data_IF_484185451561
#
_entry.id   IF_484185451561
#
_cell.length_a   1.000
_cell.length_b   1.000
_cell.length_c   1.000
_cell.angle_alpha   90.00
_cell.angle_beta   90.00
_cell.angle_gamma   90.00
#
_symmetry.space_group_name_H-M   'P 1'
#
loop_
_entity.id
_entity.type
_entity.pdbx_description
1 polymer ?
#
# COMPACT_ATOMS: atom_id res chain seq x y z
N UNK A 1 -5.75 -9.83 -9.30
CA UNK A 1 -7.07 -10.26 -9.11
C UNK A 1 -7.38 -11.87 -9.90
N UNK A 2 -7.46 -13.03 -9.08
CA UNK A 2 -7.98 -14.26 -9.79
C UNK A 2 -8.82 -14.27 -10.63
N UNK A 3 -8.79 -15.49 -11.94
CA UNK A 3 -9.09 -15.79 -12.81
C UNK A 3 -9.93 -15.93 -12.82
N UNK A 4 -11.09 -16.42 -11.95
CA UNK A 4 -12.40 -16.42 -11.71
C UNK A 4 -12.93 -15.22 -11.66
N UNK A 5 -12.64 -14.26 -10.71
CA UNK A 5 -13.51 -12.94 -10.41
C UNK A 5 -13.36 -11.98 -11.68
N UNK A 6 -12.02 -11.94 -12.74
CA UNK A 6 -12.34 -11.47 -13.71
C UNK A 6 -13.27 -11.92 -14.78
N UNK A 7 -13.54 -13.00 -14.91
CA UNK A 7 -13.98 -13.72 -16.06
C UNK A 7 -15.41 -13.92 -15.73
N UNK A 8 -15.87 -13.62 -14.60
CA UNK A 8 -17.30 -13.38 -13.78
C UNK A 8 -18.16 -13.35 -14.89
N UNK A 9 -19.30 -14.71 -15.56
CA UNK A 9 -20.25 -13.87 -16.40
C UNK A 9 -21.80 -13.72 -15.62
N UNK A 10 -22.09 -14.14 -14.20
CA UNK A 10 -23.11 -14.30 -13.87
C UNK A 10 -23.38 -12.71 -13.38
N UNK A 11 -24.58 -13.01 -12.91
CA UNK A 11 -25.47 -11.54 -12.67
C UNK A 11 -24.63 -10.60 -11.58
N UNK A 12 -24.95 -9.26 -11.18
CA UNK A 12 -24.42 -8.19 -10.09
C UNK A 12 -24.73 -8.74 -8.80
N UNK A 13 -25.98 -9.73 -8.58
CA UNK A 13 -26.04 -10.30 -6.97
C UNK A 13 -25.68 -11.48 -6.86
N UNK A 14 -25.27 -12.71 -7.65
CA UNK A 14 -24.47 -13.74 -7.75
C UNK A 14 -23.03 -13.02 -7.55
N UNK A 15 -22.19 -11.81 -8.54
CA UNK A 15 -20.97 -11.47 -7.77
C UNK A 15 -21.02 -11.07 -6.54
N UNK A 16 -22.07 -10.66 -6.21
CA UNK A 16 -22.18 -9.64 -4.61
C UNK A 16 -21.90 -11.36 -3.79
N UNK A 17 -22.29 -11.88 -3.92
CA UNK A 17 -22.76 -13.25 -2.84
C UNK A 17 -21.72 -13.88 -3.11
N UNK A 18 -20.63 -13.94 -4.20
CA UNK A 18 -19.84 -14.69 -4.39
C UNK A 18 -17.81 -13.91 -3.63
N UNK A 19 -18.55 -12.54 -3.85
CA UNK A 19 -17.07 -12.00 -2.83
C UNK A 19 -17.45 -11.73 -1.84
N UNK A 20 -18.46 -11.87 -1.19
CA UNK A 20 -19.05 -11.30 -0.04
C UNK A 20 -18.55 -12.58 1.15
N UNK A 21 -19.16 -13.75 0.30
CA UNK A 21 -18.65 -15.33 0.86
C UNK A 21 -16.99 -15.61 0.82
N UNK A 22 -16.68 -15.25 -0.25
CA UNK A 22 -15.15 -15.30 -0.09
C UNK A 22 -14.17 -13.95 0.40
N UNK A 23 -14.75 -13.05 0.78
CA UNK A 23 -14.50 -12.40 1.96
C UNK A 23 -14.53 -12.76 3.18
N UNK A 24 -15.73 -13.26 3.78
CA UNK A 24 -16.12 -13.82 5.27
C UNK A 24 -15.36 -15.07 5.21
N UNK A 25 -15.12 -15.89 4.59
CA UNK A 25 -14.44 -17.03 5.09
C UNK A 25 -13.32 -17.10 4.99
N UNK A 26 -12.48 -15.86 4.44
CA UNK A 26 -11.13 -15.70 4.50
C UNK A 26 -10.68 -15.41 5.36
N UNK A 27 -11.46 -14.15 5.99
CA UNK A 27 -11.55 -13.23 6.97
C UNK A 27 -12.28 -14.25 8.46
N UNK A 28 -12.59 -14.56 8.04
CA UNK A 28 -13.03 -15.58 9.31
C UNK A 28 -12.07 -17.22 9.74
N UNK A 29 -11.60 -17.74 8.78
CA UNK A 29 -10.23 -19.02 8.84
C UNK A 29 -9.01 -18.57 9.87
N UNK A 30 -9.32 -17.05 9.03
CA UNK A 30 -7.76 -15.89 9.77
C UNK A 30 -8.08 -15.49 11.31
N UNK A 31 -9.45 -15.39 11.74
CA UNK A 31 -9.65 -14.73 12.79
C UNK A 31 -8.72 -15.18 14.03
N UNK A 32 -8.14 -14.14 14.46
CA UNK A 32 -7.14 -14.24 15.58
C UNK A 32 -5.87 -14.68 15.26
N UNK A 33 -5.59 -14.69 14.22
CA UNK A 33 -4.04 -15.53 13.82
C UNK A 33 -3.62 -14.30 12.92
N UNK A 34 -4.13 -13.01 12.98
CA UNK A 34 -3.79 -12.30 11.78
C UNK A 34 -4.00 -10.83 12.64
N UNK A 35 -3.22 -9.98 12.15
CA UNK A 35 -3.21 -8.34 13.34
C UNK A 35 -4.21 -7.42 12.12
N UNK A 36 -3.98 -7.46 10.98
CA UNK A 36 -4.72 -6.87 10.10
C UNK A 36 -4.82 -7.47 8.95
N UNK A 37 -5.81 -6.75 7.84
CA UNK A 37 -6.09 -6.79 6.60
C UNK A 37 -5.92 -5.24 5.91
N UNK A 38 -5.33 -5.93 4.57
CA UNK A 38 -5.62 -4.87 3.54
C UNK A 38 -6.83 -5.00 2.77
N UNK A 39 -8.03 -4.57 3.51
CA UNK A 39 -9.21 -5.15 2.79
C UNK A 39 -9.66 -4.75 1.82
N UNK A 40 -9.15 -3.45 0.87
CA UNK A 40 -9.53 -3.15 -0.26
C UNK A 40 -8.29 -2.32 -0.78
N UNK A 41 -7.15 -2.81 -1.90
CA UNK A 41 -6.12 -2.83 -2.55
C UNK A 41 -6.33 -1.69 -3.94
N UNK A 42 -5.68 -0.82 -3.87
CA UNK A 42 -5.39 0.02 -5.23
C UNK A 42 -6.91 0.26 -6.33
N UNK A 43 -8.45 1.47 -5.14
CA UNK A 43 -9.59 1.09 -5.68
C UNK A 43 -9.13 2.96 -6.34
N UNK A 44 -8.27 3.66 -6.15
CA UNK A 44 -7.87 4.94 -6.99
C UNK A 44 -7.12 5.19 -8.34
N UNK A 45 -7.50 5.88 -9.06
CA UNK A 45 -6.72 6.18 -10.26
C UNK A 45 -6.04 7.29 -9.75
N UNK A 46 -4.90 7.86 -10.51
CA UNK A 46 -3.66 8.99 -9.85
C UNK A 46 -4.85 10.79 -9.85
N UNK A 47 -5.85 10.65 -10.18
CA UNK A 47 -6.69 11.73 -10.70
C UNK A 47 -7.51 11.64 -8.85
N UNK A 48 -7.98 10.83 -8.61
CA UNK A 48 -8.48 10.65 -7.07
C UNK A 48 -10.19 10.17 -7.62
N UNK A 49 -10.45 9.68 -8.62
CA UNK A 49 -11.51 9.13 -9.35
C UNK A 49 -11.68 7.71 -9.15
N UNK A 50 -12.72 6.99 -8.88
CA UNK A 50 -12.69 5.31 -8.49
C UNK A 50 -12.60 4.80 -10.25
N UNK A 51 -11.49 3.66 -9.78
CA UNK A 51 -10.83 2.72 -10.75
C UNK A 51 -12.60 2.00 -11.08
N UNK A 52 -12.16 2.15 -12.23
CA UNK A 52 -13.14 1.46 -13.53
C UNK A 52 -12.72 -0.34 -13.31
N UNK A 53 -13.40 -1.28 -12.61
CA UNK A 53 -12.75 -2.36 -11.98
C UNK A 53 -13.94 -3.31 -12.30
N UNK A 54 -14.38 -4.73 -12.15
CA UNK A 54 -15.00 -5.48 -12.20
C UNK A 54 -15.74 -5.35 -10.64
N UNK A 55 -15.26 -5.02 -9.98
CA UNK A 55 -15.54 -4.69 -8.45
C UNK A 55 -16.71 -3.29 -8.66
N UNK A 56 -16.19 -2.41 -9.31
CA UNK A 56 -17.08 -1.04 -8.69
C UNK A 56 -18.16 -1.34 -10.28
N UNK A 57 -18.14 -2.03 -11.24
CA UNK A 57 -19.55 -2.28 -12.11
C UNK A 57 -20.15 -3.35 -12.28
N UNK A 58 -19.90 -4.77 -11.54
CA UNK A 58 -20.67 -5.10 -10.42
C UNK A 58 -21.45 -4.97 -9.09
N UNK A 59 -20.38 -4.57 -8.41
CA UNK A 59 -21.21 -4.03 -7.12
C UNK A 59 -21.52 -2.35 -6.83
N UNK A 60 -21.53 -2.09 -8.00
CA UNK A 60 -21.75 -0.33 -7.49
C UNK A 60 -20.52 0.79 -7.42
N UNK A 61 -20.73 2.08 -6.91
CA UNK A 61 -19.61 2.71 -6.43
C UNK A 61 -19.48 2.78 -5.10
N UNK A 62 -19.95 2.10 -4.37
CA UNK A 62 -19.92 2.19 -3.17
C UNK A 62 -19.39 0.70 -2.15
N UNK A 63 -18.45 -0.04 -3.24
CA UNK A 63 -18.09 -1.58 -3.17
C UNK A 63 -16.96 -1.64 -2.12
N UNK A 64 -16.53 -0.12 -1.77
CA UNK A 64 -15.17 -0.45 -0.79
C UNK A 64 -15.86 -0.67 0.63
N UNK A 65 -16.78 0.20 0.55
CA UNK A 65 -17.84 0.32 1.83
C UNK A 65 -18.99 -1.32 2.55
N UNK A 66 -19.14 -1.91 1.33
CA UNK A 66 -19.30 -3.09 1.32
C UNK A 66 -18.43 -4.59 1.84
N UNK A 67 -17.45 -4.34 1.26
CA UNK A 67 -16.45 -5.52 1.76
C UNK A 67 -15.54 -5.04 2.91
N UNK A 68 -15.61 -3.66 3.33
CA UNK A 68 -14.82 -3.20 4.84
C UNK A 68 -16.23 -3.94 5.51
N UNK A 69 -17.47 -3.64 5.37
CA UNK A 69 -18.76 -4.08 6.05
C UNK A 69 -18.16 -5.49 6.37
N UNK A 70 -17.93 -6.54 5.61
CA UNK A 70 -18.38 -7.77 5.26
C UNK A 70 -17.16 -8.60 6.23
N UNK A 71 -15.56 -7.34 5.98
CA UNK A 71 -14.71 -7.86 6.78
C UNK A 71 -14.58 -8.04 8.30
N UNK A 72 -15.34 -6.43 8.47
CA UNK A 72 -15.23 -6.28 9.82
C UNK A 72 -16.54 -7.20 10.68
N UNK A 73 -17.73 -7.65 9.93
CA UNK A 73 -18.47 -8.49 10.74
C UNK A 73 -18.00 -10.14 10.93
N UNK A 74 -16.82 -10.54 9.74
CA UNK A 74 -16.25 -11.67 9.97
C UNK A 74 -15.39 -11.87 11.08
N UNK A 75 -14.43 -10.72 11.21
CA UNK A 75 -13.62 -10.24 12.55
C UNK A 75 -13.55 -8.60 12.89
N UNK A 76 -14.42 -8.71 14.02
CA UNK A 76 -14.56 -7.41 14.34
C UNK A 76 -13.36 -6.75 15.18
N UNK A 77 -12.29 -7.83 15.34
CA UNK A 77 -10.70 -7.47 16.15
C UNK A 77 -9.78 -6.84 15.08
N UNK A 78 -9.97 -7.07 13.96
CA UNK A 78 -8.77 -7.61 12.91
C UNK A 78 -8.82 -5.77 12.83
N UNK A 79 -7.46 -5.07 12.58
CA UNK A 79 -7.21 -3.98 11.97
C UNK A 79 -7.61 -3.77 10.42
N UNK A 80 -8.38 -3.09 9.77
CA UNK A 80 -9.14 -3.01 8.86
C UNK A 80 -8.05 -1.62 7.62
N UNK A 81 -7.72 -1.74 7.14
CA UNK A 81 -6.71 -1.12 6.03
C UNK A 81 -7.36 -0.62 4.64
N UNK A 82 -7.40 0.67 4.37
CA UNK A 82 -7.36 0.84 2.85
C UNK A 82 -5.67 1.06 2.26
N UNK A 83 -5.22 0.16 1.58
CA UNK A 83 -4.22 0.52 0.57
C UNK A 83 -3.99 0.43 -0.67
N UNK A 84 -2.98 1.59 -1.01
CA UNK A 84 -3.02 2.27 -2.13
C UNK A 84 -1.49 2.75 -2.39
N UNK A 85 -1.02 2.70 -3.77
CA UNK A 85 0.31 2.93 -3.99
C UNK A 85 0.07 4.81 -4.55
N UNK A 86 1.58 5.33 -4.55
CA UNK A 86 1.44 6.80 -5.01
C UNK A 86 0.57 7.71 -3.54
N UNK A 87 0.04 7.51 -3.02
CA UNK A 87 -0.95 8.20 -1.93
C UNK A 87 0.35 9.18 -1.10
N UNK A 88 1.59 8.66 -0.98
CA UNK A 88 2.62 9.30 -0.34
C UNK A 88 3.11 10.07 -1.46
N UNK A 89 2.95 10.74 -2.67
CA UNK A 89 2.92 11.90 -3.99
C UNK A 89 2.40 12.02 -4.61
N UNK A 90 1.08 11.50 -4.47
CA UNK A 90 -0.12 12.56 -5.18
C UNK A 90 -1.07 12.46 -4.16
N UNK A 91 -1.52 13.68 -4.33
CA UNK A 91 -2.07 14.93 -3.43
C UNK A 91 -3.64 14.28 -3.89
N UNK A 92 -4.27 14.25 -4.72
CA UNK A 92 -5.26 14.18 -5.30
C UNK A 92 -5.47 12.84 -4.78
N UNK A 93 -4.97 11.66 -5.30
CA UNK A 93 -4.69 10.46 -5.17
C UNK A 93 -5.26 10.36 -3.13
N UNK A 94 -4.27 10.49 -2.24
CA UNK A 94 -4.41 10.96 -1.03
C UNK A 94 -5.37 11.10 -0.43
N UNK A 95 -6.22 12.81 -0.92
CA UNK A 95 -7.23 13.35 -0.76
C UNK A 95 -8.53 12.53 -1.19
N UNK A 96 -8.95 11.66 -1.98
CA UNK A 96 -9.61 10.41 -2.18
C UNK A 96 -9.76 9.24 -1.15
N UNK A 97 -8.72 8.94 -0.79
CA UNK A 97 -8.46 7.54 0.12
C UNK A 97 -8.69 8.52 1.51
N UNK A 98 -8.55 9.76 1.90
CA UNK A 98 -8.38 10.62 3.53
C UNK A 98 -10.17 10.65 3.21
N UNK A 99 -11.13 10.35 2.03
CA UNK A 99 -12.38 11.48 2.07
C UNK A 99 -13.01 9.86 2.07
N UNK A 100 -12.71 8.69 1.72
CA UNK A 100 -12.72 7.25 2.10
C UNK A 100 -13.10 7.19 3.88
N UNK A 101 -11.75 7.25 3.99
CA UNK A 101 -11.71 6.90 5.32
C UNK A 101 -12.64 7.53 6.41
N UNK A 102 -12.64 9.04 5.58
CA UNK A 102 -13.25 9.80 6.87
C UNK A 102 -14.79 9.54 6.66
N UNK A 103 -15.40 9.05 5.78
CA UNK A 103 -16.90 8.78 5.38
C UNK A 103 -16.85 7.18 6.08
N UNK A 104 -16.15 6.26 6.22
CA UNK A 104 -16.25 5.07 7.04
C UNK A 104 -15.17 4.72 8.51
N UNK A 105 -15.73 5.88 9.29
CA UNK A 105 -15.15 6.09 10.17
C UNK A 105 -14.97 4.75 11.57
N UNK A 106 -15.96 4.04 11.64
CA UNK A 106 -16.07 2.80 12.23
C UNK A 106 -15.55 1.35 11.66
N UNK A 107 -15.36 1.68 10.16
CA UNK A 107 -15.36 0.45 9.24
C UNK A 107 -13.69 0.28 9.32
N UNK A 108 -12.86 1.50 8.95
CA UNK A 108 -11.57 1.26 8.36
C UNK A 108 -10.86 1.88 9.42
N UNK A 109 -9.85 1.29 10.16
CA UNK A 109 -9.03 1.65 10.90
C UNK A 109 -7.39 2.11 10.43
N UNK A 110 -7.35 1.85 9.15
CA UNK A 110 -5.63 2.49 9.16
C UNK A 110 -5.55 2.81 7.80
N UNK A 111 -4.81 3.35 7.23
CA UNK A 111 -4.33 3.93 5.72
C UNK A 111 -3.16 2.70 5.50
N UNK A 112 -2.83 2.37 4.61
CA UNK A 112 -1.83 1.49 4.39
C UNK A 112 -1.61 2.31 2.79
N UNK A 113 0.50 3.15 3.18
CA UNK A 113 0.85 3.99 1.86
C UNK A 113 1.82 2.81 1.35
N UNK A 114 1.43 2.46 0.21
CA UNK A 114 2.32 1.14 -0.29
C UNK A 114 4.22 1.63 -0.16
N UNK A 115 4.26 2.95 -0.53
CA UNK A 115 5.94 3.65 -0.58
C UNK A 115 6.70 2.88 -1.03
N UNK A 116 6.14 2.42 -2.29
CA UNK A 116 6.80 2.39 -3.89
C UNK A 116 7.18 3.49 -4.18
N UNK A 117 8.98 3.85 -4.12
CA UNK A 117 9.38 4.98 -3.92
C UNK A 117 10.62 5.12 -4.64
N UNK A 118 11.29 6.12 -4.89
CA UNK A 118 12.78 6.11 -5.45
C UNK A 118 13.53 7.00 -5.04
N UNK A 119 14.90 7.30 -5.33
CA UNK A 119 15.71 8.05 -4.47
C UNK A 119 15.38 9.31 -4.35
N UNK A 120 14.78 10.08 -5.66
CA UNK A 120 14.08 11.34 -6.26
C UNK A 120 12.63 11.82 -5.51
N UNK A 121 11.61 10.24 -5.68
CA UNK A 121 10.63 10.80 -5.46
C UNK A 121 9.70 9.86 -4.59
N UNK A 122 8.73 10.75 -3.49
CA UNK A 122 8.72 11.56 -3.16
C UNK A 122 9.67 12.48 -2.30
N UNK A 123 10.08 13.89 -2.45
CA UNK A 123 10.44 14.41 -2.08
C UNK A 123 10.29 14.46 -0.33
N UNK A 124 11.14 15.08 0.64
CA UNK A 124 10.73 14.82 1.84
C UNK A 124 9.70 16.44 2.01
N UNK A 125 9.61 17.37 1.43
CA UNK A 125 8.28 18.34 1.32
C UNK A 125 7.25 17.60 1.40
N UNK A 126 6.77 16.85 0.34
CA UNK A 126 5.89 16.15 -0.36
C UNK A 126 5.50 15.38 0.58
N UNK A 127 6.07 14.20 0.90
CA UNK A 127 5.81 13.42 1.81
C UNK A 127 5.64 13.88 3.37
N UNK A 128 6.20 14.96 3.93
CA UNK A 128 5.33 15.97 4.99
C UNK A 128 4.35 16.28 4.56
N UNK A 129 4.18 17.04 3.70
CA UNK A 129 2.57 17.21 3.21
C UNK A 129 1.79 16.41 3.45
N UNK A 130 1.88 15.52 3.06
CA UNK A 130 1.05 14.30 2.99
C UNK A 130 0.63 13.90 4.23
N UNK A 131 1.93 13.18 4.99
CA UNK A 131 1.58 12.63 6.32
C UNK A 131 0.58 13.60 7.01
N UNK A 132 1.09 15.29 7.48
CA UNK A 132 0.13 15.62 7.94
C UNK A 132 -1.62 15.75 7.95
N UNK A 133 -1.78 15.55 6.50
CA UNK A 133 -3.54 15.29 6.36
C UNK A 133 -3.79 13.85 6.56
N UNK A 134 -2.78 12.44 6.41
CA UNK A 134 -2.88 11.29 6.77
C UNK A 134 -2.84 11.38 8.30
N UNK A 135 -2.40 11.69 8.73
CA UNK A 135 -2.46 11.92 10.43
C UNK A 135 -3.85 13.03 11.13
N UNK A 136 -4.01 13.60 10.23
CA UNK A 136 -4.81 14.41 11.23
C UNK A 136 -6.32 13.44 10.63
N UNK A 137 -6.71 12.34 9.70
CA UNK A 137 -7.63 11.32 10.11
C UNK A 137 -7.76 10.46 11.09
N UNK A 138 -6.73 10.66 12.07
CA UNK A 138 -6.44 9.98 13.58
C UNK A 138 -5.99 8.54 13.54
N UNK A 139 -6.31 7.92 12.22
CA UNK A 139 -5.96 6.51 11.94
C UNK A 139 -4.93 5.97 12.36
N UNK A 140 -4.78 4.25 12.24
CA UNK A 140 -3.45 3.86 11.98
C UNK A 140 -2.65 4.47 10.97
N UNK A 141 -1.57 4.13 10.48
CA UNK A 141 -0.98 4.50 9.22
C UNK A 141 0.40 3.60 9.03
N UNK A 142 0.35 2.82 8.33
CA UNK A 142 1.60 1.55 8.05
C UNK A 142 2.07 2.28 6.42
N UNK A 143 3.52 2.24 6.58
CA UNK A 143 3.83 2.48 5.43
C UNK A 143 4.06 0.63 5.14
N UNK A 144 3.02 0.26 4.05
CA UNK A 144 2.95 -1.10 4.21
C UNK A 144 4.15 -2.46 3.03
N UNK A 145 4.68 -1.47 2.17
CA UNK A 145 5.03 -1.93 0.97
C UNK A 145 6.57 -1.50 0.63
N UNK A 146 7.50 -0.60 1.75
CA UNK A 146 8.25 -0.26 1.05
C UNK A 146 9.42 -0.72 0.82
N UNK A 147 9.34 0.09 -0.50
CA UNK A 147 10.98 -0.39 -1.65
C UNK A 147 11.49 1.05 -2.17
N UNK A 148 12.55 0.92 -1.99
CA UNK A 148 13.14 2.43 -3.13
C UNK A 148 13.86 1.88 -4.48
N UNK A 149 12.98 2.08 -5.60
CA UNK A 149 14.05 2.02 -6.94
C UNK A 149 15.08 3.35 -7.09
N UNK A 150 16.35 2.45 -7.22
CA UNK A 150 17.81 3.30 -7.13
C UNK A 150 18.09 3.40 -8.85
N UNK A 151 17.69 3.29 -9.62
CA UNK A 151 18.15 2.83 -11.16
C UNK A 151 16.67 2.86 -11.63
N UNK A 152 15.84 4.51 -11.64
CA UNK A 152 14.58 4.55 -13.12
C UNK A 152 15.11 4.72 -13.86
N UNK A 153 16.37 5.32 -14.43
CA UNK A 153 16.81 5.27 -15.93
C UNK A 153 17.82 5.08 -16.66
N UNK A 154 18.35 3.56 -15.99
CA UNK A 154 19.08 2.64 -16.30
C UNK A 154 20.33 3.39 -16.54
N UNK A 155 20.47 4.43 -15.23
CA UNK A 155 21.76 4.95 -15.38
C UNK A 155 23.03 4.43 -14.16
N UNK A 156 22.12 3.52 -13.71
CA UNK A 156 23.01 2.80 -12.27
C UNK A 156 23.58 1.37 -12.99
N UNK A 157 24.52 1.10 -13.60
CA UNK A 157 25.03 -0.20 -14.31
C UNK A 157 25.91 -0.88 -12.62
N UNK A 158 26.04 -0.68 -11.52
CA UNK A 158 25.98 -1.83 -10.62
C UNK A 158 25.88 -0.51 -8.82
N UNK A 159 25.62 -1.50 -7.93
CA UNK A 159 25.42 -1.40 -6.56
C UNK A 159 26.69 -0.56 -6.38
N UNK A 160 26.69 0.72 -6.51
CA UNK A 160 28.18 1.29 -5.53
C UNK A 160 28.17 2.02 -4.65
N UNK A 161 29.07 2.47 -3.96
CA UNK A 161 29.07 3.31 -2.53
C UNK A 161 28.39 4.52 -2.72
N UNK A 162 28.25 5.26 -3.77
CA UNK A 162 27.65 6.27 -4.00
C UNK A 162 26.40 6.22 -3.83
N UNK A 163 25.54 4.75 -4.68
CA UNK A 163 24.30 4.47 -4.52
C UNK A 163 24.06 4.19 -3.13
N UNK A 164 24.65 3.25 -2.81
CA UNK A 164 24.48 3.17 -1.52
C UNK A 164 24.45 3.64 -0.20
N UNK A 165 25.04 5.03 -0.32
CA UNK A 165 24.63 6.03 0.44
C UNK A 165 23.35 6.79 -0.31
N UNK A 166 23.29 6.86 -1.21
CA UNK A 166 22.22 7.77 -1.54
C UNK A 166 20.71 7.18 -0.99
N UNK A 167 20.38 5.68 -1.12
CA UNK A 167 19.42 4.55 -0.46
C UNK A 167 19.21 4.77 0.87
N UNK A 168 20.62 4.72 1.71
CA UNK A 168 20.51 4.73 2.63
C UNK A 168 19.91 5.89 3.18
N UNK A 169 20.45 7.45 2.67
CA UNK A 169 19.90 8.47 3.44
C UNK A 169 18.17 8.71 2.89
N UNK A 170 17.94 8.18 2.00
CA UNK A 170 16.50 7.91 1.49
C UNK A 170 15.45 7.13 2.81
N UNK A 171 15.90 6.14 3.01
CA UNK A 171 15.36 4.90 3.62
C UNK A 171 15.80 5.89 5.13
N UNK A 172 16.64 6.66 5.49
CA UNK A 172 16.94 7.28 7.13
C UNK A 172 16.11 8.74 6.67
N UNK A 173 15.69 8.76 5.73
CA UNK A 173 14.74 10.38 5.07
C UNK A 173 13.39 9.57 5.90
N UNK A 174 12.77 8.37 5.07
CA UNK A 174 11.56 7.92 5.19
C UNK A 174 11.32 7.53 6.67
N UNK A 175 11.78 6.82 7.20
CA UNK A 175 11.96 6.66 8.45
C UNK A 175 11.53 7.19 9.80
N UNK A 176 12.79 8.71 9.63
CA UNK A 176 12.44 9.64 10.48
C UNK A 176 11.26 10.68 10.23
N UNK A 177 10.86 10.76 9.36
CA UNK A 177 9.06 11.03 8.88
C UNK A 177 8.52 10.52 9.34
N UNK A 178 8.20 9.06 9.02
CA UNK A 178 6.99 8.72 9.97
C UNK A 178 7.19 8.53 11.33
N UNK A 179 8.33 8.51 12.02
CA UNK A 179 8.61 8.03 13.27
C UNK A 179 7.90 10.05 13.89
N UNK A 180 8.29 10.94 13.33
CA UNK A 180 8.46 12.66 13.46
C UNK A 180 6.54 13.21 13.28
N UNK A 181 6.16 12.58 12.08
CA UNK A 181 4.91 12.71 11.98
C UNK A 181 4.05 12.23 12.78
N UNK A 182 3.70 10.59 12.43
CA UNK A 182 3.30 9.87 13.28
C UNK A 182 2.91 9.93 14.58
N UNK A 183 2.15 9.90 15.39
CA UNK A 183 1.84 9.43 16.43
C UNK A 183 2.00 8.40 17.22
N UNK A 184 2.47 7.85 18.37
CA UNK A 184 2.95 7.14 18.91
C UNK A 184 1.84 5.41 18.96
N UNK A 185 0.28 6.44 18.91
CA UNK A 185 -0.92 5.57 18.95
C UNK A 185 -1.37 5.33 17.61
N UNK A 186 -0.59 5.96 16.58
CA UNK A 186 -1.63 5.89 15.09
C UNK A 186 -0.51 5.09 14.12
N UNK A 187 0.72 4.71 14.56
CA UNK A 187 1.71 3.78 14.22
C UNK A 187 1.57 2.74 14.09
N UNK A 188 1.12 1.66 13.08
CA UNK A 188 0.94 0.77 13.28
C UNK A 188 2.43 -0.43 12.28
N UNK A 189 3.41 0.75 12.13
CA UNK A 189 4.60 -0.48 11.10
C UNK A 189 4.72 0.24 9.67
N UNK A 190 5.99 -0.18 9.88
CA UNK A 190 6.64 0.20 8.00
C UNK A 190 7.10 -1.18 8.01
N UNK A 191 6.54 -1.97 6.71
CA UNK A 191 7.03 -3.33 6.24
C UNK A 191 8.28 -2.98 4.72
N UNK A 192 9.15 -3.77 4.66
CA UNK A 192 9.57 -4.03 3.62
C UNK A 192 9.21 -4.65 2.65
N UNK A 193 9.08 -4.67 0.98
CA UNK A 193 7.93 -5.14 -0.16
C UNK A 193 9.61 -6.57 -0.57
N UNK A 194 10.05 -6.89 0.37
CA UNK A 194 11.04 -8.19 0.24
C UNK A 194 12.33 -8.03 0.93
N UNK A 195 12.83 -9.01 0.88
CA UNK A 195 13.97 -9.33 1.89
C UNK A 195 15.64 -8.78 0.68
N UNK A 196 15.50 -9.65 -0.43
CA UNK A 196 16.66 -9.47 -1.39
C UNK A 196 16.54 -8.92 -2.61
N UNK A 197 17.50 -7.85 -3.15
CA UNK A 197 17.03 -7.32 -4.39
C UNK A 197 16.53 -8.11 -5.64
N UNK A 198 17.35 -9.63 -5.69
CA UNK A 198 16.39 -10.65 -6.80
C UNK A 198 15.38 -11.11 -6.41
N UNK A 199 14.74 -11.32 -4.98
CA UNK A 199 13.95 -11.15 -5.00
C UNK A 199 12.26 -10.23 -5.20
N UNK A 200 12.83 -9.07 -5.19
CA UNK A 200 11.97 -7.58 -5.80
C UNK A 200 11.34 -8.06 -7.36
N UNK A 201 10.30 -7.51 -7.43
CA UNK A 201 9.25 -6.98 -8.49
C UNK A 201 10.07 -6.25 -9.38
N UNK A 202 10.77 -5.04 -8.59
CA UNK A 202 11.55 -3.97 -9.40
C UNK A 202 13.31 -4.50 -9.43
N UNK A 203 13.27 -5.54 -10.03
CA UNK A 203 14.55 -6.49 -10.30
C UNK A 203 15.01 -5.75 -11.35
N UNK A 204 14.18 -5.58 -12.25
CA UNK A 204 14.11 -5.42 -13.44
C UNK A 204 12.73 -4.30 -13.98
N UNK A 205 13.40 -3.04 -13.34
CA UNK A 205 11.84 -2.04 -13.14
C UNK A 205 12.04 -1.97 -14.82
N UNK A 206 10.37 -1.76 -14.47
CA UNK A 206 9.75 -1.77 -16.06
C UNK A 206 10.03 -1.21 -17.20
N UNK A 207 11.43 -0.30 -16.94
CA UNK A 207 11.87 0.12 -18.54
C UNK A 207 13.21 -1.22 -18.70
N UNK A 208 13.19 -2.22 -18.11
CA UNK A 208 14.14 -3.46 -18.30
C UNK A 208 15.59 -3.20 -17.74
N UNK A 209 15.70 -2.50 -17.05
CA UNK A 209 16.90 -1.77 -16.21
C UNK A 209 17.02 -2.99 -14.73
N UNK A 210 18.26 -3.38 -14.41
CA UNK A 210 18.83 -4.01 -12.91
C UNK A 210 18.71 -2.41 -12.13
N UNK A 211 17.81 -3.15 -11.01
CA UNK A 211 17.29 -2.34 -9.93
C UNK A 211 17.65 -3.11 -8.35
N UNK A 212 18.19 -2.18 -7.77
CA UNK A 212 18.35 -2.65 -6.42
C UNK A 212 18.14 -2.15 -4.93
N UNK A 213 16.95 -2.62 -4.84
CA UNK A 213 15.39 -1.61 -3.89
C UNK A 213 15.58 -1.89 -2.63
N UNK A 214 16.14 -3.20 -2.23
CA UNK A 214 15.78 -3.76 -0.99
C UNK A 214 17.32 -3.74 0.37
N UNK A 215 16.79 -4.01 1.21
CA UNK A 215 17.67 -4.30 1.95
C UNK A 215 19.01 -4.99 2.10
N UNK A 216 19.20 -5.87 1.55
CA UNK A 216 19.62 -6.90 1.56
C UNK A 216 19.95 -7.37 -0.53
N UNK A 217 21.21 -7.26 -0.59
CA UNK A 217 22.01 -7.94 -1.77
C UNK A 217 21.62 -9.02 -2.05
N UNK A 218 21.27 -9.48 -3.47
CA UNK A 218 21.46 -10.94 -3.88
C UNK A 218 21.85 -12.35 -3.33
N UNK A 219 22.73 -12.26 -2.25
CA UNK A 219 23.08 -13.16 -1.31
C UNK A 219 23.01 -13.14 -0.06
N UNK A 220 21.95 -12.28 0.53
CA UNK A 220 21.71 -11.86 1.57
C UNK A 220 22.77 -11.03 2.38
N UNK A 221 23.90 -10.51 1.89
CA UNK A 221 24.78 -9.43 2.07
C UNK A 221 23.94 -8.17 2.33
N UNK A 222 24.39 -7.69 3.88
CA UNK A 222 23.71 -6.24 4.03
C UNK A 222 24.27 -5.00 3.50
N UNK A 223 23.38 -4.69 2.92
CA UNK A 223 23.00 -3.23 2.12
C UNK A 223 23.61 -2.44 3.06
N UNK A 224 24.98 -1.09 3.06
CA UNK A 224 24.45 0.28 3.88
C UNK A 224 23.77 0.91 4.45
N UNK A 225 22.39 0.83 3.78
CA UNK A 225 21.39 1.36 3.52
C UNK A 225 20.49 1.15 4.80
#
# INVERSE_FOLDING_TARGET
VPTWVTNFTGTNAEFEAAIKTYVTNVVTHYKGKVASWDVVNEAFNEDGSLRSTIFSQKLGSNYITKIFQWARAADPNAKLFYNDYNLESNVNKAKAAIALINANPTLIDGIGLQMHISLASPSATVLNTIMDKVVATGKLVHFSELDILVNPTGSVSSYDYATAIAQKNKYKEVFTIYKAKVPATQRFGITIWGMRDVDSWLKTNGAGFPDFPLLFGDNYEYKIA
#
